data_IF_135405043127
#
_entry.id   IF_135405043127
#
_cell.length_a   1.000
_cell.length_b   1.000
_cell.length_c   1.000
_cell.angle_alpha   90.00
_cell.angle_beta   90.00
_cell.angle_gamma   90.00
#
_symmetry.space_group_name_H-M   'P 1'
#
loop_
_entity.id
_entity.type
_entity.pdbx_description
1 polymer ?
#
# COMPACT_ATOMS: atom_id res chain seq x y z
N UNK A 1 -26.40 -4.75 4.66
CA UNK A 1 -25.01 -4.67 5.05
C UNK A 1 -25.48 -3.85 6.74
N UNK A 2 -24.69 -4.10 7.34
CA UNK A 2 -24.75 -3.38 9.05
C UNK A 2 -23.23 -2.69 8.88
N UNK A 3 -22.86 -1.72 9.92
CA UNK A 3 -21.25 -1.32 9.92
C UNK A 3 -20.40 -2.56 10.16
N UNK A 4 -20.87 -3.39 11.25
CA UNK A 4 -20.42 -4.31 11.66
C UNK A 4 -20.11 -5.66 10.98
N UNK A 5 -21.10 -6.44 9.84
CA UNK A 5 -20.49 -7.39 9.23
C UNK A 5 -19.90 -6.31 8.00
N UNK A 6 -20.04 -5.02 7.42
CA UNK A 6 -18.94 -4.44 6.91
C UNK A 6 -17.37 -5.21 7.28
N UNK A 7 -17.35 -4.42 8.38
CA UNK A 7 -15.80 -4.08 8.90
C UNK A 7 -15.11 -5.73 8.54
N UNK A 8 -16.38 -6.64 9.21
CA UNK A 8 -15.69 -8.58 9.69
C UNK A 8 -15.33 -8.74 8.24
N UNK A 9 -15.98 -8.55 7.21
CA UNK A 9 -15.99 -8.85 5.53
C UNK A 9 -14.72 -8.62 4.97
N UNK A 10 -14.71 -7.20 5.10
CA UNK A 10 -13.37 -6.86 4.88
C UNK A 10 -12.01 -6.78 5.12
N UNK A 11 -11.84 -7.43 6.66
CA UNK A 11 -11.28 -7.91 7.43
C UNK A 11 -10.76 -9.39 7.24
N UNK A 12 -12.00 -10.27 6.85
CA UNK A 12 -11.62 -11.40 6.21
C UNK A 12 -11.12 -11.31 4.82
N UNK A 13 -11.08 -10.23 3.93
CA UNK A 13 -10.66 -10.18 2.48
C UNK A 13 -9.12 -10.04 2.43
N UNK A 14 -9.16 -9.16 3.58
CA UNK A 14 -7.97 -7.81 3.53
C UNK A 14 -7.01 -8.19 4.29
N UNK A 15 -7.63 -9.01 5.40
CA UNK A 15 -7.16 -9.53 6.89
C UNK A 15 -6.07 -7.98 7.30
N UNK A 16 -5.97 -6.54 6.93
CA UNK A 16 -5.89 -5.75 7.65
C UNK A 16 -6.61 -5.18 8.93
N UNK A 17 -7.65 -5.50 9.58
CA UNK A 17 -7.75 -5.21 10.92
C UNK A 17 -8.06 -3.63 10.96
N UNK A 18 -9.22 -3.70 9.91
CA UNK A 18 -9.68 -2.14 10.61
C UNK A 18 -10.89 -2.35 11.53
N UNK A 19 -10.64 -1.24 12.02
CA UNK A 19 -11.79 -0.97 13.29
C UNK A 19 -12.73 -0.17 12.98
N UNK A 20 -12.61 0.71 12.24
CA UNK A 20 -13.23 1.89 11.55
C UNK A 20 -13.40 1.89 9.98
N UNK A 21 -15.22 2.31 9.69
CA UNK A 21 -15.03 2.11 8.59
C UNK A 21 -14.33 3.59 7.47
N UNK A 22 -14.42 4.55 8.21
CA UNK A 22 -13.85 6.01 7.85
C UNK A 22 -11.98 5.54 7.21
N UNK A 23 -11.82 4.47 7.84
CA UNK A 23 -10.24 3.91 7.42
C UNK A 23 -10.25 3.34 6.12
N UNK A 24 -11.40 3.15 5.74
CA UNK A 24 -11.51 2.73 3.60
C UNK A 24 -11.25 4.05 3.15
N UNK A 25 -11.56 4.94 3.98
CA UNK A 25 -11.14 6.74 3.01
C UNK A 25 -9.78 6.33 2.65
N UNK A 26 -8.63 5.70 3.69
CA UNK A 26 -7.12 5.60 2.80
C UNK A 26 -7.20 5.24 1.85
N UNK A 27 -7.73 4.38 1.33
CA UNK A 27 -7.88 3.49 -0.03
C UNK A 27 -7.26 2.55 -0.07
N UNK A 28 -6.27 1.89 0.36
CA UNK A 28 -5.48 0.93 0.35
C UNK A 28 -6.28 -0.66 0.98
N UNK A 29 -7.39 -0.19 1.43
CA UNK A 29 -7.91 -2.15 1.82
C UNK A 29 -8.85 -1.71 0.68
N UNK A 30 -9.30 -0.96 -0.17
CA UNK A 30 -10.07 -0.79 -1.70
C UNK A 30 -9.69 -1.64 -2.77
N UNK A 31 -8.33 -0.91 -2.77
CA UNK A 31 -6.68 -1.50 -3.75
C UNK A 31 -7.10 -2.66 -3.79
N UNK A 32 -6.32 -3.34 -2.55
CA UNK A 32 -6.75 -4.30 -1.89
C UNK A 32 -8.11 -5.62 -2.01
N UNK A 33 -9.58 -5.50 -1.74
CA UNK A 33 -10.33 -5.90 -2.27
C UNK A 33 -10.30 -6.01 -4.04
N UNK A 34 -10.05 -5.03 -4.99
CA UNK A 34 -10.03 -5.19 -6.11
C UNK A 34 -9.05 -6.26 -6.65
N UNK A 35 -7.88 -6.20 -6.39
CA UNK A 35 -6.64 -7.16 -6.04
C UNK A 35 -7.25 -8.29 -6.19
N UNK A 36 -8.04 -9.06 -4.97
CA UNK A 36 -8.99 -9.96 -4.85
C UNK A 36 -9.97 -10.50 -6.02
N UNK A 37 -10.62 -9.69 -7.19
CA UNK A 37 -10.81 -9.89 -8.04
C UNK A 37 -10.19 -10.28 -9.33
N UNK A 38 -9.37 -9.54 -9.08
CA UNK A 38 -8.97 -9.26 -11.08
C UNK A 38 -7.37 -9.84 -10.44
N UNK A 39 -6.75 -9.80 -9.42
CA UNK A 39 -5.03 -10.08 -9.28
C UNK A 39 -4.05 -9.36 -10.02
N UNK A 40 -4.60 -7.85 -10.57
CA UNK A 40 -3.84 -7.25 -11.91
C UNK A 40 -3.65 -5.53 -10.98
N UNK A 41 -3.80 -5.95 -9.90
CA UNK A 41 -3.90 -4.73 -9.10
C UNK A 41 -2.04 -4.31 -8.82
N UNK A 42 -1.61 -2.89 -8.96
CA UNK A 42 -0.25 -3.36 -8.72
C UNK A 42 0.12 -2.79 -7.10
N UNK A 43 -0.17 -3.51 -6.69
CA UNK A 43 -0.51 -3.28 -5.02
C UNK A 43 1.06 -2.92 -4.23
N UNK A 44 2.24 -3.06 -5.08
CA UNK A 44 3.40 -2.40 -4.49
C UNK A 44 3.51 -0.44 -4.77
N UNK A 45 2.52 0.20 -5.45
CA UNK A 45 2.28 1.16 -5.26
C UNK A 45 1.46 1.41 -4.59
N UNK A 46 0.48 0.84 -3.52
CA UNK A 46 -0.29 0.84 -2.58
C UNK A 46 0.37 1.39 -1.87
N UNK A 47 -0.26 2.64 -0.35
CA UNK A 47 0.62 3.20 0.47
C UNK A 47 -0.19 2.30 1.67
N UNK A 48 -0.07 1.20 1.83
CA UNK A 48 -0.82 0.55 3.04
C UNK A 48 -0.34 1.08 4.58
N UNK A 49 -1.37 1.43 5.41
CA UNK A 49 -1.29 2.03 6.43
C UNK A 49 -0.90 3.80 6.66
N UNK A 50 -1.11 4.23 5.57
CA UNK A 50 -1.24 5.05 5.04
C UNK A 50 -1.34 6.45 6.02
N UNK A 51 -1.10 7.88 6.62
CA UNK A 51 -1.89 8.46 7.55
C UNK A 51 -2.01 10.00 7.01
N UNK A 52 -1.09 10.33 5.69
CA UNK A 52 -1.46 11.07 5.31
C UNK A 52 -2.50 11.82 4.06
N UNK A 53 -3.62 12.84 4.16
CA UNK A 53 -4.00 12.37 2.82
C UNK A 53 -3.21 12.43 1.54
N UNK A 54 -2.32 12.94 1.38
CA UNK A 54 -1.53 12.74 -0.49
C UNK A 54 -1.71 11.18 -0.15
N UNK A 55 -0.98 10.92 0.95
CA UNK A 55 -0.66 8.97 0.55
C UNK A 55 -2.11 8.47 0.18
N UNK A 56 -3.19 8.72 0.56
CA UNK A 56 -4.72 8.58 -0.05
C UNK A 56 -4.90 8.69 -1.40
N UNK A 57 -4.64 10.17 -1.77
CA UNK A 57 -4.62 10.45 -3.01
C UNK A 57 -4.11 9.43 -4.39
N UNK A 58 -2.70 8.95 -3.65
CA UNK A 58 -2.04 8.13 -4.30
C UNK A 58 -2.82 6.81 -4.28
N UNK A 59 -2.90 6.27 -3.02
CA UNK A 59 -3.99 4.98 -3.55
C UNK A 59 -5.38 4.97 -3.91
N UNK A 60 -5.93 6.19 -4.18
CA UNK A 60 -7.33 6.20 -5.02
C UNK A 60 -6.90 6.43 -6.78
N UNK A 61 -5.56 7.04 -7.13
CA UNK A 61 -5.19 6.73 -8.40
C UNK A 61 -5.01 6.07 -8.77
N UNK A 62 -4.62 4.49 -8.39
CA UNK A 62 -4.29 3.22 -8.49
C UNK A 62 -5.42 2.21 -8.43
N UNK A 63 -6.41 3.29 -7.44
CA UNK A 63 -7.82 2.07 -7.67
C UNK A 63 -8.70 2.86 -9.08
N UNK A 64 -8.47 4.24 -9.62
CA UNK A 64 -9.14 4.76 -10.75
C UNK A 64 -8.68 4.01 -11.86
N UNK A 65 -7.23 3.62 -11.90
CA UNK A 65 -6.34 3.05 -13.02
C UNK A 65 -6.66 1.61 -13.24
N UNK A 66 -7.30 0.86 -11.78
CA UNK A 66 -8.28 -0.25 -12.08
C UNK A 66 -9.27 -0.44 -12.65
N UNK A 67 -10.20 0.58 -12.07
CA UNK A 67 -11.44 1.10 -12.60
C UNK A 67 -11.85 1.30 -13.80
N UNK A 68 -10.66 1.89 -14.66
CA UNK A 68 -10.73 2.63 -15.89
C UNK A 68 -10.39 0.82 -16.61
N UNK A 69 -9.07 0.28 -16.46
CA UNK A 69 -9.00 -1.00 -17.07
C UNK A 69 -10.30 -2.08 -17.14
N UNK A 70 -10.73 -2.28 -16.34
CA UNK A 70 -11.65 -3.29 -16.12
C UNK A 70 -13.35 -2.31 -16.63
N UNK A 71 -13.50 -1.28 -16.83
CA UNK A 71 -14.82 -0.72 -17.11
C UNK A 71 -15.68 -0.32 -16.32
N UNK A 72 -15.38 -0.80 -15.05
CA UNK A 72 -16.49 -0.61 -13.79
C UNK A 72 -17.71 0.51 -14.19
N UNK A 73 -18.35 0.87 -14.15
CA UNK A 73 -19.69 1.40 -14.31
C UNK A 73 -19.43 2.68 -13.44
N UNK A 74 -18.92 2.93 -12.29
CA UNK A 74 -19.04 3.33 -11.07
C UNK A 74 -18.02 4.27 -11.08
N UNK A 75 -17.98 5.90 -10.62
CA UNK A 75 -16.97 7.23 -10.52
C UNK A 75 -17.03 6.90 -9.36
N UNK A 76 -15.45 6.80 -8.77
CA UNK A 76 -15.26 6.83 -7.58
C UNK A 76 -15.06 8.39 -6.74
N UNK A 77 -16.22 8.53 -5.87
CA UNK A 77 -15.96 10.44 -5.15
C UNK A 77 -14.60 10.03 -4.77
N UNK A 78 -13.55 10.61 -5.41
CA UNK A 78 -11.98 10.52 -4.33
C UNK A 78 -12.08 11.70 -3.38
N UNK A 79 -12.54 13.07 -3.88
CA UNK A 79 -12.66 14.01 -2.98
C UNK A 79 -13.37 13.87 -1.37
N UNK A 80 -14.87 13.28 -1.61
CA UNK A 80 -15.06 12.62 -0.34
C UNK A 80 -15.03 11.58 0.70
N UNK A 81 -14.36 10.43 -0.44
CA UNK A 81 -13.43 9.63 0.85
C UNK A 81 -12.37 9.79 1.24
N UNK A 82 -11.25 11.03 0.70
CA UNK A 82 -10.29 11.00 1.64
C UNK A 82 -10.38 11.52 2.43
N UNK A 83 -11.66 12.45 2.69
CA UNK A 83 -12.02 13.35 4.00
C UNK A 83 -12.57 12.41 5.10
N UNK A 84 -12.48 10.88 4.70
CA UNK A 84 -12.76 10.08 5.76
C UNK A 84 -13.80 9.85 6.61
N UNK A 85 -15.20 10.77 5.67
CA UNK A 85 -16.93 10.70 6.63
C UNK A 85 -16.97 9.70 6.50
N UNK A 86 -17.85 9.56 7.59
CA UNK A 86 -18.36 8.08 7.98
C UNK A 86 -19.33 7.66 6.76
N UNK A 87 -20.74 8.57 6.57
CA UNK A 87 -21.97 8.48 5.29
C UNK A 87 -21.24 8.00 3.77
N UNK A 88 -20.18 8.71 3.38
CA UNK A 88 -19.61 8.81 2.04
C UNK A 88 -18.85 7.40 1.71
N UNK A 89 -18.14 6.98 3.14
CA UNK A 89 -17.43 5.45 3.27
C UNK A 89 -18.42 4.08 3.13
N UNK A 90 -19.34 4.17 3.79
CA UNK A 90 -20.27 3.47 3.74
C UNK A 90 -21.38 3.54 2.68
N UNK A 91 -21.77 4.34 1.72
CA UNK A 91 -21.98 4.03 0.36
C UNK A 91 -21.47 3.62 -0.34
N UNK A 92 -20.39 3.67 -0.29
CA UNK A 92 -18.93 3.32 -1.18
C UNK A 92 -18.84 2.22 -0.85
N UNK A 93 -18.59 1.71 0.08
CA UNK A 93 -18.76 0.43 0.32
C UNK A 93 -19.81 -0.80 0.43
N UNK A 94 -20.63 0.00 0.04
CA UNK A 94 -22.15 -1.08 -0.01
C UNK A 94 -21.49 -1.56 -1.39
N UNK A 95 -21.48 -0.20 -2.67
CA UNK A 95 -21.22 -0.49 -3.81
C UNK A 95 -19.93 -1.97 -4.18
N UNK A 96 -18.90 -1.54 -3.49
CA UNK A 96 -17.82 -2.17 -3.47
C UNK A 96 -18.28 -3.59 -3.17
N UNK A 97 -18.95 -4.20 -1.81
CA UNK A 97 -19.32 -5.74 -1.66
C UNK A 97 -20.12 -5.90 -2.99
N UNK A 98 -21.32 -5.48 -2.98
CA UNK A 98 -22.29 -5.51 -4.56
C UNK A 98 -21.48 -6.31 -5.71
N UNK A 99 -20.41 -5.02 -5.86
CA UNK A 99 -19.14 -5.61 -6.85
C UNK A 99 -18.45 -6.68 -6.68
N UNK A 100 -18.05 -6.78 -5.59
CA UNK A 100 -17.33 -7.78 -5.01
C UNK A 100 -18.14 -8.93 -5.60
N UNK A 101 -18.88 -9.38 -4.89
CA UNK A 101 -20.22 -10.46 -4.89
C UNK A 101 -20.40 -10.95 -6.03
N UNK A 102 -20.29 -10.35 -7.15
CA UNK A 102 -20.94 -10.48 -8.42
C UNK A 102 -19.61 -10.84 -9.52
N UNK A 103 -18.62 -10.33 -9.41
CA UNK A 103 -17.27 -10.52 -9.93
C UNK A 103 -16.34 -11.89 -9.14
N UNK A 104 -16.76 -11.72 -8.06
CA UNK A 104 -15.15 -12.65 -7.60
C UNK A 104 -15.31 -14.19 -8.06
N UNK A 105 -14.27 -14.51 -8.74
CA UNK A 105 -14.42 -15.71 -9.18
C UNK A 105 -14.27 -17.08 -8.48
N UNK A 106 -14.02 -17.07 -7.06
CA UNK A 106 -14.18 -17.71 -5.98
C UNK A 106 -12.71 -18.79 -5.66
N UNK A 107 -11.72 -17.98 -5.99
CA UNK A 107 -10.43 -18.64 -6.35
C UNK A 107 -9.73 -18.37 -4.69
N UNK A 108 -8.68 -18.77 -4.53
CA UNK A 108 -8.25 -18.69 -3.04
C UNK A 108 -7.10 -17.44 -2.94
N UNK A 109 -7.42 -16.68 -2.47
CA UNK A 109 -6.60 -15.23 -2.39
C UNK A 109 -5.87 -15.56 -1.04
N UNK A 110 -4.68 -14.64 -0.88
CA UNK A 110 -3.87 -14.68 0.09
C UNK A 110 -2.98 -13.12 0.26
N UNK A 111 -4.37 -12.44 1.17
CA UNK A 111 -4.18 -11.19 1.11
C UNK A 111 -2.61 -10.47 1.35
N UNK A 112 -1.98 -11.02 2.24
CA UNK A 112 -0.82 -11.14 3.03
C UNK A 112 0.32 -11.37 2.23
N UNK A 113 0.50 -12.31 1.58
CA UNK A 113 1.23 -13.02 0.29
C UNK A 113 1.51 -11.49 -0.76
N UNK A 114 0.32 -11.13 -1.19
CA UNK A 114 -0.01 -10.21 -2.22
C UNK A 114 0.84 -8.98 -1.65
N UNK A 115 0.87 -8.40 -0.12
CA UNK A 115 1.25 -7.21 -0.15
C UNK A 115 2.65 -7.78 0.15
N UNK A 116 3.19 -8.30 -0.08
CA UNK A 116 4.73 -8.55 0.08
C UNK A 116 5.18 -8.34 2.13
N UNK A 117 4.35 -8.69 2.90
CA UNK A 117 4.46 -8.48 4.20
C UNK A 117 4.08 -6.90 4.49
N UNK A 118 3.43 -5.58 3.74
CA UNK A 118 3.27 -4.57 3.65
C UNK A 118 1.40 -4.68 4.66
N UNK A 119 1.59 -3.89 5.61
CA UNK A 119 0.35 -3.49 5.76
C UNK A 119 -0.49 -4.45 7.33
N UNK A 120 0.36 -5.23 6.95
CA UNK A 120 -0.55 -6.23 8.34
C UNK A 120 -0.38 -5.67 9.51
N UNK A 121 -1.54 -5.58 10.47
CA UNK A 121 -1.54 -5.64 11.74
C UNK A 121 -0.37 -6.70 12.24
N UNK A 122 0.87 -6.89 13.01
CA UNK A 122 1.45 -8.07 13.32
C UNK A 122 0.40 -8.73 14.29
N UNK A 123 -0.15 -9.33 14.03
CA UNK A 123 -0.07 -10.65 14.56
C UNK A 123 0.36 -11.70 14.29
N UNK A 124 1.69 -11.62 15.68
CA UNK A 124 2.79 -12.80 15.22
C UNK A 124 2.20 -14.13 15.72
N UNK A 125 1.53 -14.96 14.64
CA UNK A 125 1.77 -16.06 14.48
C UNK A 125 2.71 -16.71 14.27
N UNK A 126 3.75 -16.59 14.91
CA UNK A 126 5.00 -17.53 14.87
C UNK A 126 4.75 -18.59 14.56
N UNK A 127 4.68 -18.98 13.18
CA UNK A 127 4.80 -20.34 13.04
C UNK A 127 6.31 -21.27 13.76
N UNK A 128 6.32 -22.25 13.81
CA UNK A 128 6.93 -23.45 14.26
C UNK A 128 7.79 -23.43 13.11
N UNK A 129 9.26 -23.07 13.43
CA UNK A 129 10.17 -23.85 12.21
C UNK A 129 10.37 -24.98 12.67
N UNK A 130 10.43 -25.94 11.28
CA UNK A 130 10.29 -27.20 11.44
C UNK A 130 11.82 -27.72 12.05
N UNK A 131 11.74 -28.78 13.00
CA UNK A 131 12.72 -29.34 13.53
C UNK A 131 13.28 -30.50 12.65
N UNK A 132 14.44 -30.32 11.59
CA UNK A 132 14.54 -30.87 10.85
C UNK A 132 15.95 -31.98 11.74
N UNK A 133 15.20 -33.42 11.56
CA UNK A 133 15.74 -34.24 12.85
C UNK A 133 16.97 -35.15 11.93
N UNK A 134 18.49 -34.80 12.08
CA UNK A 134 19.71 -35.24 11.37
C UNK A 134 20.25 -35.91 12.16
N UNK A 135 20.77 -37.26 12.48
CA UNK A 135 21.49 -37.40 13.34
C UNK A 135 23.27 -37.58 12.90
N UNK A 136 23.92 -36.91 13.92
CA UNK A 136 25.23 -36.59 14.33
C UNK A 136 25.64 -37.66 14.11
N UNK A 137 26.61 -38.42 13.80
CA UNK A 137 27.83 -39.59 14.25
C UNK A 137 29.10 -38.82 14.35
N UNK A 138 29.69 -39.35 15.40
CA UNK A 138 31.22 -38.56 15.90
C UNK A 138 32.16 -39.66 15.27
N UNK A 139 33.99 -38.87 14.81
CA UNK A 139 34.75 -39.32 15.11
C UNK A 139 35.30 -38.10 14.90
N UNK A 140 36.74 -38.02 15.93
CA UNK A 140 38.18 -38.22 16.32
C UNK A 140 38.91 -37.74 14.64
N UNK A 141 40.22 -37.28 14.68
CA UNK A 141 41.14 -36.97 15.57
C UNK A 141 42.30 -35.66 15.50
N UNK A 142 42.89 -35.29 16.71
CA UNK A 142 44.22 -34.43 16.45
C UNK A 142 44.53 -32.92 16.02
N UNK A 143 45.55 -32.30 16.61
CA UNK A 143 45.83 -30.94 16.54
C UNK A 143 47.30 -30.60 15.91
N UNK A 144 47.48 -29.97 15.41
CA UNK A 144 49.32 -28.75 15.45
C UNK A 144 48.77 -27.98 15.41
N UNK A 145 49.90 -27.03 15.70
CA UNK A 145 50.28 -25.44 15.81
C UNK A 145 51.34 -25.55 14.24
N UNK A 146 51.15 -24.00 14.30
CA UNK A 146 52.32 -23.11 14.04
C UNK A 146 51.80 -21.61 12.52
N UNK A 147 51.98 -20.75 13.51
CA UNK A 147 52.49 -19.69 14.00
C UNK A 147 53.00 -18.80 12.65
N UNK A 148 52.35 -17.52 13.15
CA UNK A 148 53.33 -16.62 12.46
C UNK A 148 53.62 -15.68 11.36
N UNK A 149 52.89 -14.40 11.03
CA UNK A 149 53.13 -13.41 10.33
C UNK A 149 52.37 -12.07 10.46
N UNK A 150 53.25 -11.60 11.16
CA UNK A 150 53.22 -9.91 10.88
C UNK A 150 53.15 -9.19 9.85
N UNK A 151 52.64 -8.23 9.16
CA UNK A 151 53.06 -7.42 8.75
C UNK A 151 51.79 -5.56 8.71
N UNK A 152 52.33 -4.15 8.73
CA UNK A 152 51.82 -3.63 8.74
C UNK A 152 51.54 -3.01 7.97
N UNK A 153 50.52 -1.83 7.59
CA UNK A 153 50.03 -1.17 6.52
C UNK A 153 48.98 0.01 6.87
N UNK A 154 49.21 1.02 7.02
CA UNK A 154 48.42 2.61 7.01
C UNK A 154 48.46 3.04 5.85
N UNK A 155 47.51 3.09 5.35
CA UNK A 155 47.57 4.36 4.74
C UNK A 155 45.41 5.23 4.55
N UNK A 156 45.48 5.90 4.81
CA UNK A 156 44.47 7.25 4.76
C UNK A 156 44.29 7.31 3.34
N UNK A 157 42.68 7.77 3.16
CA UNK A 157 42.06 8.14 1.78
C UNK A 157 40.70 7.44 1.59
N UNK A 158 40.04 8.12 1.45
CA UNK A 158 39.18 9.65 1.14
C UNK A 158 37.92 9.34 -0.17
N UNK A 159 37.08 10.63 0.27
CA UNK A 159 36.07 10.74 -0.74
C UNK A 159 34.51 9.86 0.08
N UNK A 160 33.40 11.07 0.43
CA UNK A 160 33.03 11.96 -0.23
C UNK A 160 32.15 11.89 -1.31
N UNK A 161 30.95 11.74 -1.16
CA UNK A 161 29.63 12.00 -2.26
C UNK A 161 28.07 11.39 -1.48
N UNK A 162 27.42 12.28 -1.22
CA UNK A 162 26.84 13.06 -1.64
C UNK A 162 25.55 12.77 -2.36
N UNK A 163 24.79 12.29 -1.51
CA UNK A 163 23.16 11.93 -2.24
C UNK A 163 22.38 13.31 -2.30
N UNK A 164 21.85 13.88 -3.42
CA UNK A 164 21.80 15.22 -4.01
C UNK A 164 20.17 15.30 -3.33
N UNK A 165 19.75 16.34 -2.76
CA UNK A 165 18.20 16.79 -2.14
C UNK A 165 17.62 16.88 -4.09
N UNK A 166 16.57 15.96 -3.82
CA UNK A 166 15.01 17.17 -4.10
C UNK A 166 14.47 17.91 -5.18
N UNK A 167 15.23 17.63 -6.35
CA UNK A 167 14.98 18.39 -7.66
C UNK A 167 13.49 17.81 -8.22
N UNK A 168 13.10 16.12 -7.89
CA UNK A 168 12.01 16.14 -8.53
C UNK A 168 10.58 16.35 -7.14
N UNK A 169 11.26 16.20 -5.97
CA UNK A 169 10.02 16.83 -5.13
C UNK A 169 9.20 18.07 -5.71
N UNK A 170 10.54 19.13 -5.62
CA UNK A 170 10.11 20.49 -6.15
C UNK A 170 9.33 20.76 -7.78
N UNK A 171 9.87 19.83 -8.58
CA UNK A 171 9.42 20.07 -9.68
C UNK A 171 8.04 19.29 -9.63
N UNK A 172 7.25 18.54 -9.06
CA UNK A 172 6.02 18.12 -8.51
C UNK A 172 5.24 19.20 -7.64
N UNK A 173 5.99 19.84 -6.95
CA UNK A 173 5.12 20.74 -5.85
C UNK A 173 5.02 22.41 -6.97
N UNK A 174 5.57 22.44 -7.78
CA UNK A 174 5.66 23.60 -8.88
C UNK A 174 4.41 22.92 -9.85
N UNK A 175 4.48 21.90 -10.16
CA UNK A 175 3.49 21.82 -10.86
C UNK A 175 1.63 21.64 -9.93
N UNK A 176 1.68 21.08 -9.29
CA UNK A 176 0.42 21.00 -7.77
C UNK A 176 0.08 22.86 -7.88
N UNK A 177 1.17 23.93 -8.07
CA UNK A 177 1.16 25.49 -7.25
C UNK A 177 0.64 25.45 -9.14
N UNK A 178 0.70 24.95 -9.98
CA UNK A 178 0.33 25.48 -10.91
C UNK A 178 -0.91 25.32 -11.38
N UNK A 179 -1.69 23.92 -11.10
CA UNK A 179 -2.82 23.22 -10.87
C UNK A 179 -3.96 24.10 -10.51
N UNK A 180 -3.26 24.76 -9.07
CA UNK A 180 -4.32 25.45 -8.09
C UNK A 180 -4.40 26.88 -8.61
N UNK A 181 -3.20 27.68 -9.92
CA UNK A 181 -3.71 28.99 -10.32
C UNK A 181 -4.78 28.79 -11.32
N UNK A 182 -4.85 27.53 -12.21
CA UNK A 182 -5.05 27.42 -13.01
C UNK A 182 -6.99 27.41 -12.75
N UNK A 183 -7.20 26.62 -11.51
CA UNK A 183 -8.89 26.45 -11.13
C UNK A 183 -9.50 27.90 -10.57
N UNK A 184 -8.26 28.62 -10.20
CA UNK A 184 -8.70 29.85 -9.90
C UNK A 184 -8.82 31.01 -10.59
N UNK A 185 -8.07 30.69 -11.94
CA UNK A 185 -8.83 31.53 -12.96
C UNK A 185 -9.67 30.96 -14.12
N UNK A 186 -9.98 29.70 -13.72
CA UNK A 186 -11.11 29.27 -14.51
C UNK A 186 -12.59 29.49 -13.55
N UNK A 187 -12.26 29.23 -12.58
CA UNK A 187 -13.51 30.04 -11.29
C UNK A 187 -13.57 31.18 -11.36
N UNK A 188 -13.03 32.21 -11.85
CA UNK A 188 -13.06 33.60 -11.95
C UNK A 188 -13.71 33.71 -12.96
N UNK A 189 -13.09 33.27 -14.55
CA UNK A 189 -13.47 33.56 -15.86
C UNK A 189 -14.87 32.77 -15.76
N UNK A 190 -15.38 31.85 -14.89
CA UNK A 190 -16.89 31.19 -14.76
C UNK A 190 -17.74 32.57 -13.96
N UNK A 191 -17.21 32.98 -13.21
CA UNK A 191 -18.18 34.06 -12.53
C UNK A 191 -18.44 35.39 -13.74
N UNK A 192 -17.49 35.39 -14.45
CA UNK A 192 -17.51 36.65 -15.38
C UNK A 192 -18.78 36.51 -16.44
N UNK A 193 -18.86 35.11 -17.06
CA UNK A 193 -19.68 34.44 -18.49
C UNK A 193 -21.22 34.58 -17.73
N UNK A 194 -21.80 34.75 -16.10
CA UNK A 194 -23.02 34.85 -15.88
C UNK A 194 -23.80 35.98 -15.36
N UNK A 195 -22.88 36.56 -15.96
CA UNK A 195 -23.23 38.57 -15.92
C UNK A 195 -23.32 39.02 -17.35
#
# INVERSE_FOLDING_TARGET
>A
MSRVEMLTWINQVTQLGLTKIEELGRGDALCQIFDSIYLDVPLKRVKFGAKHEFEYIQNFKVLQAVFDKHKIPNDIPVQRLVKLKFQDNIEFVQFVKKFWEQHYPGHAYDPVARRGGAGGASVSHAAPAAKSMGPRVKSTSSPSLARSGSAAGHYTGGGMAGAAPSANAEALQQAQNQIMMLESQVLRHSRRSRS
#
